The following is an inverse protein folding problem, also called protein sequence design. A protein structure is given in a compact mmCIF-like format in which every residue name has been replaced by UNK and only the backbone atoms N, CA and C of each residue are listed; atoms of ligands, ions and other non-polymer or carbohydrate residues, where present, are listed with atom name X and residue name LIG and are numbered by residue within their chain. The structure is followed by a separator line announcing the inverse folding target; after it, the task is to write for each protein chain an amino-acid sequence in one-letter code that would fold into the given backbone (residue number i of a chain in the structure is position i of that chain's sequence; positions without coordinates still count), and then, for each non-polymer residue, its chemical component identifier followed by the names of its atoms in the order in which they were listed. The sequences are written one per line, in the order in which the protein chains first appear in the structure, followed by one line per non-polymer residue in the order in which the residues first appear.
data_IF_086152439344
#
_entry.id   IF_086152439344
#
_cell.length_a   1.000
_cell.length_b   1.000
_cell.length_c   1.000
_cell.angle_alpha   90.00
_cell.angle_beta   90.00
_cell.angle_gamma   90.00
#
_symmetry.space_group_name_H-M   'P 1'
#
loop_
_entity.id
_entity.type
_entity.pdbx_description
1 polymer ?
2 non-polymer ?
3 non-polymer ?
4 water ?
#
# COMPACT_ATOMS: atom_id res chain seq x y z
N UNK A 4 2.70 -12.04 22.80
CA UNK A 4 3.84 -12.14 21.90
C UNK A 4 3.38 -12.16 20.45
N UNK A 5 4.28 -11.80 19.56
CA UNK A 5 4.09 -11.78 18.12
C UNK A 5 4.56 -13.10 17.48
N UNK A 6 5.20 -14.01 18.25
CA UNK A 6 5.67 -15.30 17.72
C UNK A 6 4.48 -16.24 17.77
N UNK A 7 4.16 -16.87 16.63
CA UNK A 7 3.09 -17.84 16.52
C UNK A 7 3.74 -19.19 16.29
N UNK A 8 3.41 -20.16 17.13
CA UNK A 8 3.95 -21.49 16.98
C UNK A 8 3.31 -22.20 15.76
N UNK A 9 4.05 -23.11 15.04
CA UNK A 9 3.42 -23.82 13.90
C UNK A 9 2.14 -24.57 14.28
N UNK A 10 2.04 -25.06 15.52
CA UNK A 10 0.87 -25.80 15.99
C UNK A 10 -0.38 -24.92 16.14
N UNK A 11 -0.22 -23.57 16.07
CA UNK A 11 -1.34 -22.65 16.24
C UNK A 11 -1.91 -22.24 14.88
N UNK A 12 -1.37 -22.79 13.75
CA UNK A 12 -1.85 -22.43 12.41
C UNK A 12 -2.26 -23.66 11.62
N UNK A 13 -3.32 -23.50 10.84
CA UNK A 13 -3.78 -24.55 9.95
C UNK A 13 -4.02 -23.90 8.59
N UNK A 14 -3.45 -24.48 7.53
CA UNK A 14 -3.60 -24.02 6.15
C UNK A 14 -4.81 -24.74 5.55
N UNK A 15 -5.77 -23.96 5.01
CA UNK A 15 -6.99 -24.56 4.48
C UNK A 15 -6.99 -24.59 2.96
N UNK A 16 -6.70 -23.46 2.35
CA UNK A 16 -6.77 -23.29 0.90
C UNK A 16 -5.74 -22.29 0.45
N UNK A 17 -5.20 -22.49 -0.76
CA UNK A 17 -4.30 -21.53 -1.37
C UNK A 17 -5.13 -20.36 -1.92
N UNK A 18 -4.70 -19.12 -1.63
CA UNK A 18 -5.35 -17.88 -2.07
C UNK A 18 -4.66 -17.44 -3.37
N UNK A 19 -3.33 -17.44 -3.36
CA UNK A 19 -2.57 -17.05 -4.54
C UNK A 19 -1.08 -17.05 -4.31
N UNK A 20 -0.34 -16.57 -5.32
CA UNK A 20 1.11 -16.46 -5.30
C UNK A 20 1.50 -14.99 -5.26
N UNK A 21 2.44 -14.69 -4.39
CA UNK A 21 2.98 -13.34 -4.24
C UNK A 21 4.40 -13.29 -4.74
N UNK A 22 5.03 -12.10 -4.60
CA UNK A 22 6.41 -11.83 -4.99
C UNK A 22 7.38 -12.80 -4.31
N UNK A 23 7.16 -13.07 -3.02
CA UNK A 23 8.08 -13.91 -2.25
C UNK A 23 7.57 -15.27 -1.79
N UNK A 24 6.38 -15.65 -2.24
CA UNK A 24 5.86 -16.95 -1.89
C UNK A 24 4.36 -17.03 -1.95
N UNK A 25 3.84 -18.13 -1.45
CA UNK A 25 2.42 -18.47 -1.45
C UNK A 25 1.66 -17.75 -0.36
N UNK A 26 0.36 -17.57 -0.60
CA UNK A 26 -0.57 -16.99 0.38
C UNK A 26 -1.68 -18.01 0.54
N UNK A 27 -1.98 -18.38 1.80
CA UNK A 27 -3.06 -19.32 2.08
C UNK A 27 -4.11 -18.71 2.98
N UNK A 28 -5.34 -19.21 2.86
CA UNK A 28 -6.39 -18.93 3.82
C UNK A 28 -6.17 -19.99 4.90
N UNK A 29 -6.24 -19.59 6.16
CA UNK A 29 -6.08 -20.56 7.24
C UNK A 29 -6.76 -20.09 8.50
N UNK A 30 -6.53 -20.86 9.57
CA UNK A 30 -7.07 -20.49 10.88
C UNK A 30 -5.91 -20.37 11.88
N UNK A 31 -6.08 -19.46 12.82
CA UNK A 31 -5.11 -19.21 13.88
C UNK A 31 -5.84 -19.58 15.17
N UNK A 32 -5.27 -20.58 15.87
CA UNK A 32 -5.83 -21.15 17.11
C UNK A 32 -6.39 -20.14 18.09
N UNK A 33 -7.67 -20.33 18.46
CA UNK A 33 -8.40 -19.50 19.43
C UNK A 33 -8.49 -18.03 19.03
N UNK A 34 -8.19 -17.70 17.77
CA UNK A 34 -8.20 -16.31 17.34
C UNK A 34 -9.15 -16.01 16.21
N UNK A 35 -8.77 -16.31 14.96
CA UNK A 35 -9.61 -16.00 13.82
C UNK A 35 -9.11 -16.69 12.57
N UNK A 36 -9.87 -16.50 11.49
CA UNK A 36 -9.45 -16.86 10.15
C UNK A 36 -8.38 -15.82 9.74
N UNK A 37 -7.34 -16.25 9.02
CA UNK A 37 -6.23 -15.41 8.65
C UNK A 37 -5.77 -15.70 7.24
N UNK A 38 -4.99 -14.76 6.68
CA UNK A 38 -4.24 -14.96 5.43
C UNK A 38 -2.77 -15.20 5.87
N UNK A 39 -2.17 -16.27 5.37
CA UNK A 39 -0.81 -16.60 5.80
C UNK A 39 0.08 -16.48 4.59
N UNK A 40 1.17 -15.68 4.70
CA UNK A 40 2.09 -15.48 3.57
C UNK A 40 3.38 -16.21 3.90
N UNK A 41 3.78 -17.20 3.08
CA UNK A 41 5.01 -17.95 3.26
C UNK A 41 6.07 -17.17 2.51
N UNK A 42 7.21 -16.87 3.18
CA UNK A 42 8.27 -16.01 2.62
C UNK A 42 9.47 -16.84 2.21
N UNK A 43 9.81 -16.82 0.94
CA UNK A 43 10.96 -17.57 0.43
C UNK A 43 12.26 -17.15 1.16
N UNK A 44 13.10 -18.12 1.55
CA UNK A 44 14.38 -17.83 2.21
C UNK A 44 15.20 -16.93 1.28
N UNK A 45 15.76 -15.87 1.84
CA UNK A 45 16.58 -14.95 1.04
C UNK A 45 15.84 -13.74 0.52
N UNK A 46 14.48 -13.74 0.55
CA UNK A 46 13.70 -12.61 0.02
C UNK A 46 13.74 -11.37 0.94
N UNK A 47 13.76 -11.60 2.25
CA UNK A 47 13.73 -10.49 3.20
C UNK A 47 14.76 -10.68 4.30
N UNK A 48 15.16 -9.56 4.93
CA UNK A 48 16.05 -9.60 6.08
C UNK A 48 15.15 -9.91 7.30
N UNK A 49 15.00 -11.20 7.60
CA UNK A 49 14.12 -11.68 8.66
C UNK A 49 14.58 -11.23 10.04
N UNK A 50 15.91 -11.19 10.26
CA UNK A 50 16.43 -10.74 11.56
C UNK A 50 16.13 -9.27 11.79
N UNK A 51 16.28 -8.42 10.76
CA UNK A 51 15.99 -6.98 10.91
C UNK A 51 14.48 -6.80 11.20
N UNK A 52 13.65 -7.58 10.50
CA UNK A 52 12.21 -7.49 10.66
C UNK A 52 11.74 -7.82 12.08
N UNK A 53 12.18 -8.98 12.58
CA UNK A 53 11.86 -9.46 13.92
C UNK A 53 12.23 -8.43 15.04
N UNK A 54 13.31 -7.63 14.83
CA UNK A 54 13.72 -6.58 15.79
C UNK A 54 12.70 -5.50 16.02
N UNK A 55 11.85 -5.24 15.03
CA UNK A 55 10.88 -4.16 15.12
C UNK A 55 9.49 -4.70 15.54
N UNK A 56 9.34 -6.03 15.71
CA UNK A 56 8.02 -6.61 15.99
C UNK A 56 7.38 -6.12 17.26
N UNK A 57 8.14 -6.03 18.38
CA UNK A 57 7.55 -5.59 19.65
C UNK A 57 6.94 -4.19 19.54
N UNK A 58 7.62 -3.29 18.83
CA UNK A 58 7.15 -1.92 18.62
C UNK A 58 5.99 -1.87 17.61
N UNK A 59 6.18 -2.52 16.44
CA UNK A 59 5.18 -2.47 15.40
C UNK A 59 3.86 -3.15 15.72
N UNK A 60 3.86 -4.11 16.67
CA UNK A 60 2.59 -4.80 17.03
C UNK A 60 1.60 -3.87 17.71
N UNK A 61 2.08 -2.72 18.19
CA UNK A 61 1.23 -1.72 18.85
C UNK A 61 0.37 -0.94 17.85
N UNK A 62 0.71 -0.98 16.53
CA UNK A 62 -0.07 -0.24 15.53
C UNK A 62 -1.38 -0.95 15.32
N UNK A 63 -2.50 -0.23 15.46
CA UNK A 63 -3.82 -0.83 15.28
C UNK A 63 -4.78 0.28 14.86
N UNK A 64 -5.42 0.09 13.72
CA UNK A 64 -6.40 1.06 13.20
C UNK A 64 -7.40 0.33 12.30
N UNK A 65 -8.70 0.76 12.25
CA UNK A 65 -9.66 0.05 11.38
C UNK A 65 -9.33 0.05 9.90
N UNK A 66 -8.47 0.99 9.44
CA UNK A 66 -8.14 1.07 8.03
C UNK A 66 -6.73 0.57 7.71
N UNK A 67 -6.12 -0.19 8.66
CA UNK A 67 -4.83 -0.83 8.43
C UNK A 67 -5.05 -2.35 8.58
N UNK A 68 -4.56 -3.12 7.62
CA UNK A 68 -4.60 -4.60 7.72
C UNK A 68 -3.68 -4.99 8.88
N UNK A 69 -4.20 -5.76 9.86
CA UNK A 69 -3.35 -6.16 10.96
C UNK A 69 -2.42 -7.33 10.57
N UNK A 70 -1.13 -7.19 10.92
CA UNK A 70 -0.16 -8.28 10.82
C UNK A 70 -0.04 -8.82 12.26
N UNK A 71 -0.68 -9.96 12.54
CA UNK A 71 -0.78 -10.52 13.87
C UNK A 71 0.49 -11.06 14.46
N UNK A 72 1.28 -11.70 13.62
CA UNK A 72 2.51 -12.30 14.11
C UNK A 72 3.28 -13.04 13.04
N UNK A 73 4.34 -13.73 13.49
CA UNK A 73 5.24 -14.44 12.58
C UNK A 73 5.43 -15.85 13.09
N UNK A 74 5.41 -16.84 12.16
CA UNK A 74 5.71 -18.22 12.51
C UNK A 74 7.11 -18.46 11.97
N UNK A 75 8.08 -18.66 12.86
CA UNK A 75 9.47 -18.72 12.43
C UNK A 75 10.26 -19.92 12.93
N UNK A 76 9.58 -20.97 13.45
CA UNK A 76 10.26 -22.16 13.97
C UNK A 76 11.22 -22.75 12.96
N UNK A 77 10.80 -22.83 11.70
CA UNK A 77 11.66 -23.29 10.60
C UNK A 77 11.39 -22.51 9.30
N UNK A 78 12.37 -22.53 8.41
CA UNK A 78 12.28 -21.89 7.11
C UNK A 78 11.43 -22.74 6.17
N UNK A 79 10.60 -22.14 5.30
CA UNK A 79 10.34 -20.70 5.14
C UNK A 79 9.41 -20.17 6.22
N UNK A 80 9.68 -18.96 6.68
CA UNK A 80 8.84 -18.35 7.73
C UNK A 80 7.47 -17.96 7.15
N UNK A 81 6.48 -17.69 8.03
CA UNK A 81 5.12 -17.29 7.65
C UNK A 81 4.75 -15.99 8.35
N UNK A 82 4.10 -15.07 7.64
CA UNK A 82 3.56 -13.84 8.23
C UNK A 82 2.03 -14.04 8.27
N UNK A 83 1.39 -13.74 9.39
CA UNK A 83 -0.03 -14.06 9.61
C UNK A 83 -0.80 -12.76 9.67
N UNK A 84 -1.70 -12.56 8.70
CA UNK A 84 -2.44 -11.30 8.58
C UNK A 84 -3.93 -11.49 8.77
N UNK A 85 -4.59 -10.37 9.05
CA UNK A 85 -6.02 -10.29 9.03
C UNK A 85 -6.51 -10.70 7.60
N UNK A 86 -7.57 -11.55 7.50
CA UNK A 86 -8.07 -11.98 6.21
C UNK A 86 -8.97 -10.91 5.59
N UNK A 87 -8.65 -10.53 4.34
CA UNK A 87 -9.39 -9.48 3.59
C UNK A 87 -10.12 -10.20 2.46
N UNK A 88 -11.41 -10.42 2.65
CA UNK A 88 -12.23 -11.24 1.75
C UNK A 88 -12.21 -10.94 0.26
N UNK A 89 -12.11 -9.65 -0.10
CA UNK A 89 -12.14 -9.30 -1.53
C UNK A 89 -10.78 -9.08 -2.19
N UNK A 90 -9.71 -9.37 -1.47
CA UNK A 90 -8.38 -9.29 -2.07
C UNK A 90 -7.84 -7.91 -2.36
N UNK A 91 -6.85 -7.83 -3.26
CA UNK A 91 -6.24 -6.52 -3.48
C UNK A 91 -7.09 -5.54 -4.25
N UNK A 92 -6.94 -4.26 -3.88
CA UNK A 92 -7.72 -3.18 -4.46
C UNK A 92 -7.54 -3.05 -5.96
N UNK A 93 -6.29 -3.21 -6.47
CA UNK A 93 -6.05 -3.06 -7.92
C UNK A 93 -6.89 -4.07 -8.72
N UNK A 94 -6.87 -5.34 -8.32
CA UNK A 94 -7.68 -6.39 -8.98
C UNK A 94 -9.18 -6.15 -8.79
N UNK A 95 -9.60 -5.71 -7.58
CA UNK A 95 -10.98 -5.44 -7.26
C UNK A 95 -11.57 -4.35 -8.17
N UNK A 96 -10.80 -3.26 -8.37
CA UNK A 96 -11.22 -2.16 -9.26
C UNK A 96 -11.38 -2.67 -10.70
N UNK A 97 -10.36 -3.40 -11.21
CA UNK A 97 -10.34 -3.90 -12.58
C UNK A 97 -11.50 -4.86 -12.87
N UNK A 98 -11.81 -5.74 -11.92
CA UNK A 98 -12.88 -6.74 -12.09
C UNK A 98 -14.28 -6.13 -12.03
N UNK A 99 -14.46 -5.01 -11.30
CA UNK A 99 -15.77 -4.38 -11.13
C UNK A 99 -15.90 -3.08 -11.94
N UNK A 100 -14.99 -2.84 -12.88
CA UNK A 100 -14.95 -1.62 -13.70
C UNK A 100 -16.30 -1.38 -14.37
N UNK A 101 -16.82 -0.15 -14.24
CA UNK A 101 -18.10 0.22 -14.83
C UNK A 101 -19.27 0.08 -13.86
N UNK A 102 -19.00 -0.50 -12.66
CA UNK A 102 -20.04 -0.70 -11.64
C UNK A 102 -19.91 0.23 -10.45
N UNK A 103 -18.89 1.13 -10.48
CA UNK A 103 -18.64 2.00 -9.37
C UNK A 103 -19.24 3.37 -9.50
N UNK A 104 -19.94 3.80 -8.45
CA UNK A 104 -20.43 5.16 -8.33
C UNK A 104 -19.24 6.01 -7.90
N UNK A 105 -19.21 7.28 -8.32
CA UNK A 105 -18.10 8.19 -7.98
C UNK A 105 -17.97 8.33 -6.46
N UNK A 106 -19.12 8.33 -5.72
CA UNK A 106 -19.06 8.42 -4.24
C UNK A 106 -18.34 7.23 -3.62
N UNK A 107 -18.48 6.04 -4.23
CA UNK A 107 -17.82 4.84 -3.71
C UNK A 107 -16.31 4.97 -3.95
N UNK A 108 -15.90 5.46 -5.13
CA UNK A 108 -14.48 5.63 -5.41
C UNK A 108 -13.86 6.66 -4.45
N UNK A 109 -14.56 7.79 -4.19
CA UNK A 109 -14.06 8.76 -3.20
C UNK A 109 -14.00 8.12 -1.81
N UNK A 110 -15.01 7.30 -1.46
CA UNK A 110 -15.00 6.59 -0.18
C UNK A 110 -13.78 5.70 0.01
N UNK A 111 -13.33 5.03 -1.07
CA UNK A 111 -12.16 4.14 -1.02
C UNK A 111 -10.93 5.00 -0.75
N UNK A 112 -10.84 6.18 -1.40
CA UNK A 112 -9.71 7.08 -1.17
C UNK A 112 -9.71 7.58 0.27
N UNK A 113 -10.89 7.86 0.82
CA UNK A 113 -11.03 8.32 2.21
C UNK A 113 -10.59 7.23 3.20
N UNK A 114 -10.92 5.95 2.93
CA UNK A 114 -10.47 4.88 3.84
C UNK A 114 -8.94 4.85 3.86
N UNK A 115 -8.31 4.87 2.67
CA UNK A 115 -6.85 4.85 2.58
C UNK A 115 -6.27 6.08 3.28
N UNK A 116 -6.83 7.25 3.02
CA UNK A 116 -6.34 8.47 3.63
C UNK A 116 -6.40 8.44 5.16
N UNK A 117 -7.47 7.82 5.71
CA UNK A 117 -7.59 7.69 7.17
C UNK A 117 -6.49 6.79 7.74
N UNK A 118 -6.26 5.65 7.09
CA UNK A 118 -5.19 4.74 7.50
C UNK A 118 -3.84 5.43 7.42
N UNK A 119 -3.63 6.18 6.33
CA UNK A 119 -2.36 6.91 6.17
C UNK A 119 -2.22 8.05 7.16
N UNK A 120 -3.32 8.73 7.55
CA UNK A 120 -3.22 9.77 8.56
C UNK A 120 -2.80 9.17 9.93
N UNK A 121 -3.26 7.95 10.23
CA UNK A 121 -2.82 7.26 11.44
C UNK A 121 -1.32 6.91 11.37
N UNK A 122 -0.85 6.39 10.21
CA UNK A 122 0.58 6.07 10.09
C UNK A 122 1.43 7.36 10.16
N UNK A 123 0.96 8.43 9.53
CA UNK A 123 1.68 9.71 9.58
C UNK A 123 1.83 10.19 11.05
N UNK A 124 0.73 10.11 11.83
CA UNK A 124 0.79 10.53 13.25
C UNK A 124 1.73 9.61 14.01
N UNK A 125 1.79 8.31 13.63
CA UNK A 125 2.62 7.31 14.29
C UNK A 125 4.10 7.41 13.85
N UNK A 126 4.39 8.29 12.87
CA UNK A 126 5.70 8.48 12.26
C UNK A 126 6.20 7.20 11.59
N UNK A 127 5.26 6.53 10.93
CA UNK A 127 5.55 5.32 10.16
C UNK A 127 5.40 5.69 8.68
N UNK A 128 6.48 5.45 7.90
CA UNK A 128 6.47 5.74 6.47
C UNK A 128 6.16 4.46 5.68
N UNK A 129 5.21 4.53 4.76
CA UNK A 129 4.85 3.34 4.01
C UNK A 129 5.95 2.92 3.03
N UNK A 130 6.40 3.87 2.18
CA UNK A 130 7.46 3.73 1.15
C UNK A 130 7.01 3.14 -0.17
N UNK A 131 5.89 2.39 -0.19
CA UNK A 131 5.42 1.84 -1.45
C UNK A 131 3.89 1.77 -1.47
N UNK A 132 3.26 2.92 -1.19
CA UNK A 132 1.81 2.95 -1.19
C UNK A 132 1.32 2.90 -2.64
N UNK A 133 0.38 2.00 -2.92
CA UNK A 133 -0.18 1.83 -4.26
C UNK A 133 -1.44 1.00 -4.12
N UNK A 134 -2.33 1.01 -5.12
CA UNK A 134 -3.54 0.20 -4.99
C UNK A 134 -3.24 -1.28 -4.77
N UNK A 135 -2.14 -1.79 -5.33
CA UNK A 135 -1.77 -3.23 -5.18
C UNK A 135 -1.49 -3.59 -3.70
N UNK A 136 -1.15 -2.59 -2.87
CA UNK A 136 -0.87 -2.79 -1.45
C UNK A 136 -2.04 -2.46 -0.52
N UNK A 137 -3.22 -2.25 -1.09
CA UNK A 137 -4.43 -2.04 -0.32
C UNK A 137 -5.31 -3.21 -0.54
N UNK A 138 -6.05 -3.57 0.51
CA UNK A 138 -6.93 -4.73 0.47
C UNK A 138 -8.36 -4.36 0.74
N UNK A 139 -9.29 -5.18 0.22
CA UNK A 139 -10.72 -4.92 0.30
C UNK A 139 -11.37 -5.94 1.23
N UNK A 140 -12.07 -5.44 2.24
CA UNK A 140 -12.69 -6.30 3.24
C UNK A 140 -14.18 -6.35 3.20
N UNK A 141 -14.77 -6.65 4.38
CA UNK A 141 -16.21 -6.70 4.59
C UNK A 141 -16.84 -5.35 4.34
N UNK A 142 -17.93 -5.38 3.59
CA UNK A 142 -18.69 -4.22 3.13
C UNK A 142 -17.85 -3.21 2.35
N UNK A 143 -16.84 -3.73 1.60
CA UNK A 143 -16.00 -2.97 0.68
C UNK A 143 -15.08 -1.94 1.38
N UNK A 144 -14.76 -2.16 2.67
CA UNK A 144 -13.82 -1.29 3.39
C UNK A 144 -12.44 -1.49 2.77
N UNK A 145 -11.68 -0.40 2.61
CA UNK A 145 -10.33 -0.47 2.09
C UNK A 145 -9.37 -0.32 3.26
N UNK A 146 -8.34 -1.18 3.30
CA UNK A 146 -7.34 -1.10 4.36
C UNK A 146 -5.95 -1.10 3.74
N UNK A 147 -5.01 -0.34 4.34
CA UNK A 147 -3.65 -0.27 3.83
C UNK A 147 -2.83 -1.44 4.43
N UNK A 148 -1.90 -2.00 3.63
CA UNK A 148 -1.04 -3.10 4.08
C UNK A 148 0.38 -2.90 3.55
N UNK A 149 1.36 -3.62 4.15
CA UNK A 149 2.72 -3.67 3.65
C UNK A 149 3.57 -2.41 3.90
N UNK A 150 3.11 -1.55 4.80
CA UNK A 150 3.85 -0.33 5.12
C UNK A 150 5.19 -0.69 5.74
N UNK A 151 6.24 -0.03 5.26
CA UNK A 151 7.58 -0.23 5.77
C UNK A 151 8.31 -1.47 5.27
N UNK A 152 7.62 -2.35 4.53
CA UNK A 152 8.23 -3.61 4.08
C UNK A 152 9.42 -3.50 3.16
N UNK A 153 9.50 -2.41 2.38
CA UNK A 153 10.62 -2.31 1.46
C UNK A 153 11.97 -2.14 2.18
N UNK A 154 11.95 -1.81 3.48
CA UNK A 154 13.18 -1.67 4.26
C UNK A 154 13.79 -3.05 4.53
N UNK A 155 13.04 -4.14 4.28
CA UNK A 155 13.54 -5.48 4.57
C UNK A 155 13.72 -6.33 3.32
N UNK A 156 13.26 -5.85 2.15
CA UNK A 156 13.38 -6.59 0.88
C UNK A 156 14.83 -6.63 0.46
N UNK A 157 15.31 -7.83 0.12
CA UNK A 157 16.72 -8.01 -0.24
C UNK A 157 17.08 -7.94 -1.71
N UNK A 158 16.09 -7.81 -2.57
CA UNK A 158 16.35 -7.66 -4.00
C UNK A 158 16.60 -6.18 -4.31
N UNK A 159 17.87 -5.82 -4.60
CA UNK A 159 18.29 -4.45 -4.93
C UNK A 159 17.61 -3.91 -6.19
N UNK A 160 17.09 -4.78 -7.05
CA UNK A 160 16.39 -4.31 -8.26
C UNK A 160 15.08 -3.63 -7.92
N UNK A 161 14.52 -3.93 -6.74
CA UNK A 161 13.29 -3.30 -6.32
C UNK A 161 13.52 -2.11 -5.38
N UNK A 162 14.54 -2.17 -4.55
CA UNK A 162 14.73 -1.14 -3.51
C UNK A 162 15.60 0.03 -3.88
N UNK A 163 16.51 -0.13 -4.86
CA UNK A 163 17.40 0.95 -5.27
C UNK A 163 16.69 1.82 -6.30
N UNK A 164 16.78 3.16 -6.10
CA UNK A 164 16.15 4.14 -7.00
C UNK A 164 16.65 3.95 -8.45
N UNK A 165 17.91 3.48 -8.60
CA UNK A 165 18.56 3.18 -9.89
C UNK A 165 18.31 1.71 -10.33
N UNK A 166 17.49 0.98 -9.57
CA UNK A 166 17.13 -0.40 -9.85
C UNK A 166 16.10 -0.55 -10.95
N UNK A 167 16.16 -1.69 -11.69
CA UNK A 167 15.26 -1.96 -12.82
C UNK A 167 13.77 -2.24 -12.50
N UNK A 168 13.45 -2.75 -11.28
CA UNK A 168 12.08 -3.04 -10.83
C UNK A 168 11.56 -2.01 -9.78
N UNK A 169 12.25 -0.89 -9.64
CA UNK A 169 11.87 0.12 -8.64
C UNK A 169 10.48 0.72 -8.96
N UNK A 170 9.56 0.89 -7.95
CA UNK A 170 8.20 1.42 -8.25
C UNK A 170 8.21 2.93 -8.52
N UNK A 171 8.97 3.32 -9.57
CA UNK A 171 9.12 4.71 -9.96
C UNK A 171 7.75 5.39 -10.23
N UNK A 172 6.73 4.65 -10.73
CA UNK A 172 5.43 5.23 -11.09
C UNK A 172 4.70 5.87 -9.89
N UNK A 173 5.02 5.42 -8.65
CA UNK A 173 4.40 5.94 -7.44
C UNK A 173 5.39 6.80 -6.62
N UNK A 174 6.60 7.03 -7.15
CA UNK A 174 7.68 7.70 -6.41
C UNK A 174 7.71 9.20 -6.61
N UNK A 175 7.85 9.95 -5.49
CA UNK A 175 8.03 11.40 -5.59
C UNK A 175 9.46 11.67 -6.16
N UNK A 176 9.74 12.87 -6.68
CA UNK A 176 11.10 13.16 -7.20
C UNK A 176 12.21 12.95 -6.16
N UNK A 177 11.99 13.30 -4.90
CA UNK A 177 13.07 13.09 -3.92
C UNK A 177 13.28 11.62 -3.57
N UNK A 178 12.24 10.77 -3.81
CA UNK A 178 12.39 9.33 -3.62
C UNK A 178 13.13 8.74 -4.82
N UNK A 179 12.69 9.03 -6.05
CA UNK A 179 13.40 8.46 -7.22
C UNK A 179 14.80 9.04 -7.40
N UNK A 180 15.08 10.22 -6.83
CA UNK A 180 16.41 10.79 -6.95
C UNK A 180 17.34 10.39 -5.80
N UNK A 181 16.84 10.39 -4.55
CA UNK A 181 17.69 10.25 -3.36
C UNK A 181 17.24 9.26 -2.32
N UNK A 182 16.13 8.54 -2.58
CA UNK A 182 15.53 7.65 -1.57
C UNK A 182 15.21 8.44 -0.31
N UNK A 183 14.78 9.69 -0.47
CA UNK A 183 14.45 10.56 0.66
C UNK A 183 12.98 10.31 1.02
N UNK A 184 12.73 9.27 1.84
CA UNK A 184 11.35 8.90 2.20
C UNK A 184 10.85 9.71 3.39
N UNK A 185 9.55 10.08 3.35
CA UNK A 185 8.88 10.84 4.40
C UNK A 185 7.37 10.60 4.27
N UNK A 186 6.58 11.13 5.22
CA UNK A 186 5.14 11.04 4.99
C UNK A 186 4.75 11.89 3.76
N UNK A 187 5.56 12.94 3.40
CA UNK A 187 5.23 13.72 2.20
C UNK A 187 5.52 12.94 0.92
N UNK A 188 6.48 11.98 0.94
CA UNK A 188 6.66 11.12 -0.26
C UNK A 188 5.51 10.13 -0.32
N UNK A 189 5.00 9.69 0.83
CA UNK A 189 3.79 8.85 0.80
C UNK A 189 2.61 9.64 0.26
N UNK A 190 2.52 10.98 0.56
CA UNK A 190 1.42 11.77 -0.02
C UNK A 190 1.47 11.76 -1.56
N UNK A 191 2.68 11.87 -2.14
CA UNK A 191 2.78 11.79 -3.62
C UNK A 191 2.22 10.43 -4.10
N UNK A 192 2.64 9.32 -3.47
CA UNK A 192 2.17 7.99 -3.81
C UNK A 192 0.64 7.91 -3.67
N UNK A 193 0.11 8.51 -2.61
CA UNK A 193 -1.34 8.56 -2.39
C UNK A 193 -2.06 9.26 -3.55
N UNK A 194 -1.49 10.35 -4.10
CA UNK A 194 -2.11 10.97 -5.26
C UNK A 194 -2.18 10.01 -6.45
N UNK A 195 -1.10 9.20 -6.67
CA UNK A 195 -1.11 8.20 -7.74
C UNK A 195 -2.18 7.11 -7.42
N UNK A 196 -2.27 6.65 -6.17
CA UNK A 196 -3.29 5.70 -5.75
C UNK A 196 -4.71 6.29 -6.06
N UNK A 197 -4.95 7.59 -5.75
CA UNK A 197 -6.25 8.18 -6.05
C UNK A 197 -6.52 8.09 -7.54
N UNK A 198 -5.46 8.31 -8.38
CA UNK A 198 -5.60 8.20 -9.83
C UNK A 198 -5.97 6.74 -10.22
N UNK A 199 -5.31 5.75 -9.60
CA UNK A 199 -5.64 4.33 -9.85
C UNK A 199 -7.11 4.06 -9.50
N UNK A 200 -7.58 4.56 -8.35
CA UNK A 200 -8.96 4.33 -7.88
C UNK A 200 -9.95 4.97 -8.87
N UNK A 201 -9.77 6.28 -9.16
CA UNK A 201 -10.71 6.96 -10.07
C UNK A 201 -10.66 6.49 -11.50
N UNK A 202 -9.55 5.82 -11.90
CA UNK A 202 -9.40 5.22 -13.22
C UNK A 202 -9.85 3.76 -13.22
N UNK A 203 -10.43 3.30 -12.10
CA UNK A 203 -10.91 1.93 -11.96
C UNK A 203 -9.82 0.89 -12.28
N UNK A 204 -8.63 1.12 -11.70
CA UNK A 204 -7.55 0.15 -11.81
C UNK A 204 -6.62 0.22 -12.99
N UNK A 205 -6.61 1.33 -13.73
CA UNK A 205 -5.68 1.49 -14.82
C UNK A 205 -4.26 1.64 -14.23
N UNK A 206 -3.27 1.24 -15.01
CA UNK A 206 -1.88 1.34 -14.55
C UNK A 206 -1.40 2.75 -14.91
N UNK A 207 -0.80 3.50 -13.97
CA UNK A 207 -0.32 4.84 -14.33
C UNK A 207 0.90 4.79 -15.25
N UNK A 208 0.96 5.74 -16.20
CA UNK A 208 2.07 5.89 -17.15
C UNK A 208 2.40 4.54 -17.86
N UNK A 209 1.33 3.83 -18.30
CA UNK A 209 1.46 2.54 -18.99
C UNK A 209 2.27 2.66 -20.29
N UNK A 210 2.23 3.85 -20.92
CA UNK A 210 2.93 4.12 -22.18
C UNK A 210 4.35 4.71 -21.99
N UNK A 211 4.95 4.54 -20.79
CA UNK A 211 6.26 5.11 -20.51
C UNK A 211 7.16 4.13 -19.80
N UNK A 212 8.47 4.16 -20.11
CA UNK A 212 9.46 3.39 -19.34
C UNK A 212 9.71 4.17 -18.04
N UNK A 213 10.47 3.57 -17.11
CA UNK A 213 10.84 4.23 -15.85
C UNK A 213 11.60 5.53 -16.06
N UNK A 214 12.62 5.53 -16.94
CA UNK A 214 13.40 6.72 -17.23
C UNK A 214 12.53 7.81 -17.88
N UNK A 215 11.51 7.39 -18.70
CA UNK A 215 10.62 8.37 -19.34
C UNK A 215 9.71 9.01 -18.29
N UNK A 216 9.28 8.23 -17.28
CA UNK A 216 8.45 8.78 -16.18
C UNK A 216 9.27 9.84 -15.44
N UNK A 217 10.54 9.52 -15.10
CA UNK A 217 11.41 10.47 -14.40
C UNK A 217 11.55 11.75 -15.22
N UNK A 218 11.84 11.63 -16.54
CA UNK A 218 11.97 12.82 -17.38
C UNK A 218 10.66 13.61 -17.44
N UNK A 219 9.51 12.91 -17.59
CA UNK A 219 8.20 13.57 -17.68
C UNK A 219 7.87 14.33 -16.38
N UNK A 220 7.98 13.64 -15.24
CA UNK A 220 7.71 14.29 -13.95
C UNK A 220 8.63 15.51 -13.75
N UNK A 221 9.93 15.34 -14.04
CA UNK A 221 10.91 16.41 -13.83
C UNK A 221 10.69 17.63 -14.72
N UNK A 222 9.96 17.46 -15.84
CA UNK A 222 9.62 18.57 -16.72
C UNK A 222 8.19 19.08 -16.47
N UNK A 223 7.55 18.61 -15.40
CA UNK A 223 6.24 19.11 -14.98
C UNK A 223 5.01 18.38 -15.47
N UNK A 224 5.20 17.31 -16.26
CA UNK A 224 4.05 16.54 -16.73
C UNK A 224 3.44 15.74 -15.60
N UNK A 225 2.12 15.59 -15.63
CA UNK A 225 1.40 14.84 -14.62
C UNK A 225 0.35 13.95 -15.25
N UNK A 226 -0.14 12.97 -14.47
CA UNK A 226 -1.22 12.11 -14.94
C UNK A 226 -2.48 12.92 -15.28
N UNK A 227 -3.17 12.53 -16.37
CA UNK A 227 -4.39 13.20 -16.82
C UNK A 227 -5.54 12.93 -15.85
N UNK A 228 -6.60 13.75 -15.92
CA UNK A 228 -7.74 13.56 -15.03
C UNK A 228 -8.59 12.38 -15.47
N UNK A 229 -8.80 11.39 -14.59
CA UNK A 229 -9.73 10.30 -14.94
C UNK A 229 -11.15 10.85 -15.11
N UNK A 230 -11.92 10.25 -16.04
CA UNK A 230 -13.31 10.65 -16.31
C UNK A 230 -14.17 10.74 -15.02
N UNK A 231 -14.00 9.79 -14.09
CA UNK A 231 -14.80 9.74 -12.86
C UNK A 231 -14.40 10.71 -11.76
N UNK A 232 -13.21 11.33 -11.88
CA UNK A 232 -12.74 12.29 -10.89
C UNK A 232 -13.29 13.68 -11.21
N UNK A 233 -13.88 14.34 -10.21
CA UNK A 233 -14.37 15.70 -10.38
C UNK A 233 -13.16 16.65 -10.49
N UNK A 234 -13.37 17.90 -10.95
CA UNK A 234 -12.25 18.82 -11.01
C UNK A 234 -11.68 19.08 -9.61
N UNK A 235 -12.54 19.04 -8.56
CA UNK A 235 -12.06 19.25 -7.18
C UNK A 235 -11.20 18.08 -6.71
N UNK A 236 -11.61 16.86 -7.06
CA UNK A 236 -10.80 15.68 -6.72
C UNK A 236 -9.45 15.71 -7.45
N UNK A 237 -9.46 16.09 -8.73
CA UNK A 237 -8.21 16.17 -9.51
C UNK A 237 -7.29 17.27 -8.96
N UNK A 238 -7.88 18.38 -8.44
CA UNK A 238 -7.06 19.45 -7.84
C UNK A 238 -6.29 18.86 -6.64
N UNK A 239 -6.98 18.10 -5.79
CA UNK A 239 -6.31 17.46 -4.62
C UNK A 239 -5.21 16.48 -5.08
N UNK A 240 -5.47 15.67 -6.13
CA UNK A 240 -4.43 14.80 -6.73
C UNK A 240 -3.21 15.64 -7.08
N UNK A 241 -3.40 16.78 -7.78
CA UNK A 241 -2.29 17.62 -8.19
C UNK A 241 -1.53 18.21 -7.01
N UNK A 242 -2.24 18.50 -5.88
CA UNK A 242 -1.54 18.97 -4.69
C UNK A 242 -0.59 17.89 -4.16
N UNK A 243 -1.00 16.61 -4.31
CA UNK A 243 -0.13 15.51 -3.87
C UNK A 243 1.15 15.43 -4.71
N UNK A 244 1.08 15.90 -5.96
CA UNK A 244 2.19 15.82 -6.93
C UNK A 244 2.98 17.11 -7.06
N UNK A 245 2.93 17.94 -6.05
CA UNK A 245 3.82 19.10 -6.08
C UNK A 245 5.25 18.67 -5.96
N UNK A 246 6.11 19.33 -6.73
CA UNK A 246 7.53 18.96 -6.75
C UNK A 246 8.21 19.01 -5.38
N UNK A 247 7.95 20.08 -4.61
CA UNK A 247 8.57 20.25 -3.30
C UNK A 247 7.74 19.52 -2.25
N UNK A 248 8.33 18.60 -1.46
CA UNK A 248 7.54 17.92 -0.41
C UNK A 248 6.87 18.89 0.56
N UNK A 249 7.55 19.98 0.89
CA UNK A 249 7.01 20.97 1.83
C UNK A 249 5.70 21.61 1.32
N UNK A 250 5.49 21.64 -0.01
CA UNK A 250 4.27 22.23 -0.58
C UNK A 250 3.10 21.22 -0.65
N UNK A 251 3.37 19.91 -0.40
CA UNK A 251 2.27 18.96 -0.43
C UNK A 251 1.50 19.02 0.88
N UNK A 252 0.19 18.70 0.87
CA UNK A 252 -0.55 18.64 2.13
C UNK A 252 -0.13 17.42 2.95
N UNK A 253 -0.23 17.53 4.28
CA UNK A 253 -0.07 16.37 5.13
C UNK A 253 -1.32 15.49 4.99
N UNK A 254 -1.21 14.19 5.36
CA UNK A 254 -2.41 13.35 5.31
C UNK A 254 -3.53 13.88 6.21
N UNK A 255 -3.17 14.52 7.34
CA UNK A 255 -4.17 15.10 8.25
C UNK A 255 -4.99 16.18 7.52
N UNK A 256 -4.36 16.97 6.67
CA UNK A 256 -5.01 18.04 5.88
C UNK A 256 -5.84 17.40 4.74
N UNK A 257 -5.24 16.42 3.98
CA UNK A 257 -5.96 15.71 2.93
C UNK A 257 -7.23 15.07 3.48
N UNK A 258 -7.16 14.42 4.67
CA UNK A 258 -8.34 13.75 5.22
C UNK A 258 -9.49 14.75 5.43
N UNK A 259 -9.18 15.93 5.98
CA UNK A 259 -10.23 16.94 6.18
C UNK A 259 -10.76 17.45 4.81
N UNK A 260 -9.86 17.67 3.84
CA UNK A 260 -10.27 18.19 2.53
C UNK A 260 -11.16 17.21 1.77
N UNK A 261 -10.72 15.92 1.71
CA UNK A 261 -11.51 14.90 1.01
C UNK A 261 -12.82 14.65 1.74
N UNK A 262 -12.83 14.69 3.11
CA UNK A 262 -14.09 14.47 3.84
C UNK A 262 -15.08 15.59 3.56
N UNK A 263 -14.62 16.86 3.50
CA UNK A 263 -15.51 17.98 3.19
C UNK A 263 -16.12 17.80 1.82
N UNK A 264 -15.31 17.32 0.85
CA UNK A 264 -15.82 17.06 -0.51
C UNK A 264 -16.89 15.95 -0.48
N UNK A 265 -16.64 14.83 0.24
CA UNK A 265 -17.57 13.69 0.34
C UNK A 265 -18.88 13.99 1.05
N UNK A 266 -18.80 14.64 2.25
CA UNK A 266 -19.92 14.98 3.13
C UNK A 266 -20.66 16.24 2.69
X LIG B 1 4.00 -3.94 10.12
X LIG B 1 3.27 -3.87 11.26
X LIG B 1 2.01 -4.12 10.88
X LIG B 1 1.94 -4.35 9.49
X LIG B 1 3.24 -4.21 9.01
X LIG B 1 0.76 -4.65 8.77
X LIG B 1 0.75 -4.91 7.40
X LIG B 1 -0.53 -5.19 6.96
X LIG B 1 1.74 -4.92 6.67
X LIG B 1 0.90 -4.15 11.81
X LIG B 1 1.21 -3.85 13.11
X LIG B 1 -0.25 -4.43 11.47
X LIG B 1 5.41 -3.82 10.12
X LIG B 1 5.99 -2.85 9.32
X LIG B 1 7.36 -2.68 9.35
X LIG B 1 8.12 -3.50 10.15
X LIG B 1 6.18 -4.67 10.91
X LIG B 1 7.56 -4.49 10.92
X LIG B 1 8.38 -5.32 11.67
X LIG B 1 7.80 -6.31 12.43
X LIG B 1 6.43 -6.50 12.44
X LIG B 1 5.62 -5.69 11.67
X LIG B 1 5.96 -7.55 13.22
X LIG B 1 4.53 -7.69 13.30
X LIG B 1 4.30 -9.06 13.90
X LIG B 1 3.88 -6.72 14.25
X LIG C 1 2.43 -9.55 -4.16
X LIG C 1 3.24 -9.03 -2.95
X LIG C 1 1.44 -8.45 -4.58
X LIG C 1 3.25 -10.04 -5.29
X LIG C 1 0.49 -10.27 -2.30
X LIG C 1 0.04 -8.88 -2.09
X LIG C 1 1.23 -10.98 -1.16
X LIG C 1 1.44 -10.63 -3.50
X LIG C 1 -0.72 -11.30 -2.47
X LIG C 1 -0.98 -12.31 -3.46
X LIG C 1 -2.44 -12.69 -3.37
X LIG C 1 -2.82 -12.87 -1.99
X LIG C 1 -3.43 -11.71 -3.98
X LIG C 1 -4.41 -12.43 -4.75
X LIG C 1 -4.03 -11.00 -2.77
X LIG C 1 -5.37 -10.59 -2.99
X LIG C 1 -3.97 -12.09 -1.69
X LIG C 1 -3.84 -11.59 -0.32
X LIG C 1 -2.73 -11.03 0.23
X LIG C 1 -2.87 -10.64 1.47
X LIG C 1 -4.18 -10.98 1.78
X LIG C 1 -4.95 -10.84 2.94
X LIG C 1 -4.52 -10.21 4.05
X LIG C 1 -6.22 -11.31 2.92
X LIG C 1 -6.69 -11.87 1.79
X LIG C 1 -6.06 -12.05 0.62
X LIG C 1 -4.79 -11.58 0.68
#
# INVERSE_FOLDING_TARGET
GSGKWVIDPSELTFVQEIGSGQFGLVHLGYWLNKDKVAIKTIREGAMSEEDFIEEAEVMMKLSHPKLVQLYGVCLEQAPICLVFEFMEHGCLSDYLRTQRGLFAAETLLGMCLDVCEGMAYLEEACVIHRDLAARNCLVGENQVIKVSDFGMTRFVLDDQYTSSTGTKFPVKWASPEVFSFSRYSSKSDVWSFGVLMWEVFSEGKIPYENRSNSEVVEDISTGFRLYKPRLASTHVYQIMNHCWRERPEDRPAFSRLLRQLAEIAESGL
QWS N1 N2 C3 C4 C5 N6 C7 N8 O9 C10 N11 O12 C13 C14 C15 C16 C17 C18 C19 C20 C21 C22 O23 C24 C25 C26
ADP PB O1B O2B O3B PA O1A O2A O3A O5' C5' C4' O4' C3' O3' C2' O2' C1' N9 C8 N7 C5 C6 N6 N1 C2 N3 C4
#
